data_IF_838164467354
#
_entry.id   IF_838164467354
#
_cell.length_a   1.000
_cell.length_b   1.000
_cell.length_c   1.000
_cell.angle_alpha   90.00
_cell.angle_beta   90.00
_cell.angle_gamma   90.00
#
_symmetry.space_group_name_H-M   'P 1'
#
loop_
_entity.id
_entity.type
_entity.pdbx_description
1 polymer ?
#
# COMPACT_ATOMS: atom_id res chain seq x y z
N UNK A 1 -37.04 -9.98 -42.66
CA UNK A 1 -36.07 -9.23 -42.03
C UNK A 1 -37.14 -8.98 -40.35
N UNK A 2 -36.70 -9.11 -38.96
CA UNK A 2 -37.17 -8.87 -37.85
C UNK A 2 -37.82 -10.10 -36.94
N UNK A 3 -35.92 -11.16 -37.39
CA UNK A 3 -35.85 -12.45 -36.82
C UNK A 3 -34.84 -13.01 -35.87
N UNK A 4 -34.12 -11.63 -35.57
CA UNK A 4 -32.76 -11.92 -34.53
C UNK A 4 -33.09 -11.47 -32.81
N UNK A 5 -34.61 -10.45 -32.67
CA UNK A 5 -34.49 -10.19 -30.89
C UNK A 5 -34.96 -11.32 -30.08
N UNK A 6 -35.42 -12.49 -30.41
CA UNK A 6 -35.70 -13.82 -29.61
C UNK A 6 -34.26 -14.56 -28.70
N UNK A 7 -33.21 -14.34 -29.10
CA UNK A 7 -32.09 -14.94 -28.31
C UNK A 7 -31.27 -14.15 -27.89
N UNK A 8 -31.69 -14.75 -26.25
CA UNK A 8 -31.57 -13.61 -24.92
C UNK A 8 -29.39 -13.72 -25.17
N UNK A 9 -29.11 -15.29 -25.78
CA UNK A 9 -27.42 -15.09 -26.17
C UNK A 9 -27.47 -13.37 -27.16
N UNK A 10 -28.23 -13.17 -27.99
CA UNK A 10 -28.13 -11.71 -28.93
C UNK A 10 -28.17 -10.63 -28.49
N UNK A 11 -28.80 -10.26 -27.15
CA UNK A 11 -29.12 -9.54 -26.18
C UNK A 11 -27.88 -9.22 -25.08
N UNK A 12 -27.46 -10.29 -24.79
CA UNK A 12 -26.11 -9.95 -23.71
C UNK A 12 -25.01 -9.58 -25.07
N UNK A 13 -24.68 -9.85 -25.63
CA UNK A 13 -23.49 -9.21 -26.88
C UNK A 13 -23.68 -8.24 -27.19
N UNK A 14 -25.06 -7.48 -27.94
CA UNK A 14 -25.22 -5.89 -27.65
C UNK A 14 -24.91 -5.57 -26.71
N UNK A 15 -25.26 -5.40 -25.64
CA UNK A 15 -25.12 -4.65 -24.22
C UNK A 15 -23.48 -5.01 -24.08
N UNK A 16 -22.90 -6.22 -24.09
CA UNK A 16 -21.24 -6.29 -23.63
C UNK A 16 -20.89 -5.07 -24.60
N UNK A 17 -21.27 -5.07 -26.05
CA UNK A 17 -20.51 -4.18 -26.72
C UNK A 17 -20.62 -2.58 -26.42
N UNK A 18 -22.01 -2.24 -26.19
CA UNK A 18 -22.52 -1.09 -25.82
C UNK A 18 -21.68 -0.39 -24.81
N UNK A 19 -21.77 -1.17 -23.45
CA UNK A 19 -20.68 -1.15 -22.50
C UNK A 19 -19.31 -0.88 -22.46
N UNK A 20 -19.14 -1.51 -23.22
CA UNK A 20 -17.75 -1.35 -24.15
C UNK A 20 -16.96 0.20 -24.57
N UNK A 21 -17.93 0.14 -25.39
CA UNK A 21 -17.86 1.31 -26.52
C UNK A 21 -18.38 2.28 -25.81
N UNK A 22 -18.85 2.61 -24.22
CA UNK A 22 -19.34 3.86 -23.43
C UNK A 22 -18.11 3.69 -22.59
N UNK A 23 -16.91 3.04 -22.10
CA UNK A 23 -16.02 2.48 -21.21
C UNK A 23 -14.86 3.14 -22.08
N UNK A 24 -14.81 3.12 -23.18
CA UNK A 24 -13.78 4.02 -24.12
C UNK A 24 -13.62 5.21 -24.25
N UNK A 25 -15.05 5.97 -24.35
CA UNK A 25 -15.51 7.18 -24.61
C UNK A 25 -15.68 8.08 -23.46
N UNK A 26 -15.18 7.66 -22.20
CA UNK A 26 -14.93 7.90 -20.84
C UNK A 26 -13.62 8.75 -20.70
N UNK A 27 -13.02 8.50 -21.21
CA UNK A 27 -11.23 8.53 -20.91
C UNK A 27 -10.96 10.03 -21.88
N UNK A 28 -11.43 9.93 -22.61
CA UNK A 28 -10.68 11.41 -23.49
C UNK A 28 -11.09 12.80 -23.16
N UNK A 29 -12.28 13.01 -22.06
CA UNK A 29 -12.59 14.60 -21.90
C UNK A 29 -11.93 14.90 -20.50
N UNK A 30 -11.35 13.71 -19.64
CA UNK A 30 -10.03 14.54 -18.75
C UNK A 30 -8.91 15.16 -18.27
N UNK A 31 -8.41 15.02 -19.94
CA UNK A 31 -7.41 15.94 -20.16
C UNK A 31 -7.11 16.92 -20.58
N UNK A 32 -9.03 17.46 -20.88
CA UNK A 32 -8.58 19.26 -21.03
C UNK A 32 -8.72 19.85 -19.75
N UNK A 33 -9.22 19.53 -18.67
CA UNK A 33 -9.24 20.11 -17.65
C UNK A 33 -7.83 20.35 -17.08
N UNK A 34 -6.52 19.42 -17.26
CA UNK A 34 -5.38 19.86 -16.68
C UNK A 34 -4.13 20.58 -17.16
N UNK A 35 -4.58 20.89 -18.61
CA UNK A 35 -3.86 22.18 -19.15
C UNK A 35 -4.78 23.63 -19.54
N UNK A 36 -5.42 23.88 -18.76
CA UNK A 36 -5.95 25.17 -18.40
C UNK A 36 -4.50 26.04 -18.56
N UNK A 37 -3.94 26.85 -18.27
CA UNK A 37 -3.29 27.61 -17.58
C UNK A 37 -4.03 29.13 -17.63
N UNK A 38 -4.01 29.24 -16.25
CA UNK A 38 -4.58 30.14 -15.23
C UNK A 38 -3.55 31.25 -16.22
N UNK A 39 -4.50 32.24 -16.95
CA UNK A 39 -4.08 33.88 -17.57
C UNK A 39 -4.24 34.64 -16.14
N UNK A 40 -3.12 34.97 -15.64
CA UNK A 40 -3.03 36.16 -14.57
C UNK A 40 -2.70 37.45 -15.63
N UNK A 41 -3.39 38.01 -15.16
CA UNK A 41 -3.51 39.69 -14.94
C UNK A 41 -4.74 40.40 -16.14
N UNK A 42 -5.02 41.63 -15.95
CA UNK A 42 -4.06 42.80 -15.40
C UNK A 42 -4.99 43.13 -14.12
N UNK A 43 -3.98 44.19 -13.34
CA UNK A 43 -2.57 44.80 -13.46
C UNK A 43 -2.03 44.95 -11.52
N UNK A 44 -0.96 44.55 -11.56
CA UNK A 44 -0.38 44.91 -9.83
C UNK A 44 0.33 46.16 -10.56
N UNK A 45 -0.64 47.15 -9.64
CA UNK A 45 0.96 48.62 -9.75
C UNK A 45 1.36 48.94 -8.46
N UNK A 46 2.47 48.63 -9.02
CA UNK A 46 4.06 49.11 -7.98
C UNK A 46 4.66 48.05 -7.90
N UNK A 47 6.04 47.83 -7.17
CA UNK A 47 6.97 48.79 -7.95
C UNK A 47 8.31 48.29 -6.93
N UNK A 48 9.40 47.95 -7.85
CA UNK A 48 10.49 47.51 -7.49
C UNK A 48 11.59 46.69 -6.61
N UNK A 49 11.86 46.56 -7.25
CA UNK A 49 13.49 45.68 -6.63
C UNK A 49 14.27 44.37 -7.05
N UNK A 50 15.35 44.51 -7.74
CA UNK A 50 16.16 43.48 -8.01
C UNK A 50 16.62 42.74 -6.50
N UNK A 51 16.97 41.19 -6.64
CA UNK A 51 17.71 40.93 -6.03
C UNK A 51 17.52 39.43 -6.35
N UNK A 52 19.51 38.62 -5.93
CA UNK A 52 19.24 37.47 -6.53
C UNK A 52 19.06 36.11 -5.51
N UNK A 53 18.66 35.14 -6.23
CA UNK A 53 19.13 33.54 -5.45
C UNK A 53 18.40 33.53 -4.38
N UNK A 54 17.78 32.19 -4.69
CA UNK A 54 16.62 32.16 -3.03
C UNK A 54 15.74 31.05 -3.71
N UNK A 55 16.39 29.63 -3.47
CA UNK A 55 16.00 28.38 -3.46
C UNK A 55 14.27 28.88 -2.36
N UNK A 56 13.20 28.62 -2.44
CA UNK A 56 12.35 28.80 -1.58
C UNK A 56 10.68 28.04 -1.65
N UNK A 57 11.05 26.49 -0.99
CA UNK A 57 9.64 26.04 -0.55
C UNK A 57 8.65 26.83 -0.73
N UNK A 58 7.11 26.95 -1.33
CA UNK A 58 6.24 27.02 -1.29
C UNK A 58 5.49 25.78 -0.86
N UNK A 59 6.02 26.26 0.79
CA UNK A 59 4.95 25.54 2.07
C UNK A 59 3.46 25.87 1.87
N UNK A 60 2.94 24.79 1.67
CA UNK A 60 1.09 24.84 2.22
C UNK A 60 1.08 25.01 3.73
N UNK A 61 -0.05 26.12 4.39
CA UNK A 61 -0.35 25.49 5.82
C UNK A 61 -1.24 24.41 5.64
N UNK A 62 -1.17 23.78 6.46
CA UNK A 62 -1.77 21.96 7.04
C UNK A 62 -1.48 21.26 5.91
N UNK A 63 -0.76 20.80 5.39
CA UNK A 63 -0.40 19.69 4.60
C UNK A 63 0.18 18.26 5.51
N UNK A 64 -0.57 18.01 6.00
CA UNK A 64 -0.04 16.12 6.89
C UNK A 64 0.63 15.83 5.81
N UNK A 65 1.83 15.84 6.18
CA UNK A 65 3.01 14.97 5.31
C UNK A 65 2.76 13.89 5.38
N UNK A 66 2.04 12.95 4.76
CA UNK A 66 1.97 11.55 4.89
C UNK A 66 3.61 10.53 5.46
N UNK A 67 3.72 9.88 6.55
CA UNK A 67 5.03 9.58 7.01
C UNK A 67 5.24 8.55 5.92
N UNK A 68 6.36 8.51 5.57
CA UNK A 68 6.41 7.45 4.73
C UNK A 68 6.65 6.24 5.47
N UNK A 69 6.29 5.05 4.77
CA UNK A 69 6.39 3.52 5.67
C UNK A 69 7.87 3.09 6.20
N UNK A 70 8.38 2.55 7.14
CA UNK A 70 9.36 2.63 7.70
C UNK A 70 10.42 1.42 6.67
N UNK A 71 11.55 1.72 6.93
CA UNK A 71 12.83 0.81 5.77
C UNK A 71 12.87 -0.58 6.65
N UNK A 72 12.89 -1.68 5.95
CA UNK A 72 12.76 -2.89 6.52
C UNK A 72 13.89 -3.34 7.33
N UNK A 73 15.22 -2.39 7.72
CA UNK A 73 16.03 -1.98 8.74
C UNK A 73 15.45 -2.47 10.18
N UNK A 74 14.82 -1.67 10.06
CA UNK A 74 13.49 -1.89 11.30
C UNK A 74 13.19 -2.93 11.90
N UNK A 75 13.21 -4.19 10.90
CA UNK A 75 13.16 -5.52 11.56
C UNK A 75 14.09 -6.03 12.17
N UNK A 76 15.29 -5.79 12.12
CA UNK A 76 16.32 -6.16 12.21
C UNK A 76 17.33 -7.22 11.89
N UNK A 77 17.86 -8.34 12.47
CA UNK A 77 18.66 -9.30 11.73
C UNK A 77 17.14 -10.32 11.51
N UNK A 78 17.24 -11.07 10.67
CA UNK A 78 16.24 -11.99 9.98
C UNK A 78 16.78 -13.01 10.88
N UNK A 79 15.82 -13.96 10.82
CA UNK A 79 15.81 -15.61 12.05
C UNK A 79 17.29 -16.11 11.04
N UNK A 80 17.63 -16.92 11.48
CA UNK A 80 18.73 -17.94 10.65
C UNK A 80 18.08 -18.78 9.46
N UNK A 81 19.03 -18.19 8.49
CA UNK A 81 18.12 -19.11 7.56
C UNK A 81 17.20 -18.46 6.47
N UNK A 82 17.31 -17.78 6.74
CA UNK A 82 16.35 -16.15 6.12
C UNK A 82 16.74 -15.31 5.55
N UNK A 83 15.93 -14.39 4.80
CA UNK A 83 16.64 -12.80 4.71
C UNK A 83 15.44 -11.87 4.15
N UNK A 84 15.16 -10.77 4.59
CA UNK A 84 14.11 -9.76 4.20
C UNK A 84 14.55 -9.18 2.93
N UNK A 85 13.94 -9.31 1.97
CA UNK A 85 13.97 -8.05 0.33
C UNK A 85 12.52 -7.12 0.66
N UNK A 86 13.30 -6.11 0.67
CA UNK A 86 12.08 -4.82 0.12
C UNK A 86 11.70 -4.67 -1.35
N UNK A 87 10.13 -4.92 -1.76
CA UNK A 87 9.87 -4.93 -2.83
C UNK A 87 9.99 -3.30 -3.68
N UNK A 88 10.39 -2.55 -3.44
CA UNK A 88 10.95 -0.95 -3.56
C UNK A 88 9.95 -0.64 -3.06
N UNK A 89 8.86 -0.44 -3.41
CA UNK A 89 7.09 0.50 -3.24
C UNK A 89 6.64 0.08 -2.24
N UNK A 90 6.51 1.73 -1.87
CA UNK A 90 5.88 2.19 -0.73
C UNK A 90 4.22 2.31 -1.38
N UNK A 91 3.50 1.89 -0.61
CA UNK A 91 2.03 1.76 -0.95
C UNK A 91 1.05 2.76 0.11
N UNK A 92 1.18 3.73 -0.40
CA UNK A 92 0.36 4.69 0.11
C UNK A 92 -1.01 4.97 -0.34
N UNK A 93 -2.15 4.74 0.17
CA UNK A 93 -3.80 4.88 -0.09
C UNK A 93 -4.43 5.75 1.43
N UNK A 94 -4.76 7.11 0.95
CA UNK A 94 -5.30 8.08 2.26
C UNK A 94 -4.53 8.13 3.26
N UNK A 95 -4.95 7.91 4.23
CA UNK A 95 -3.73 8.19 5.56
C UNK A 95 -3.13 6.96 6.18
N UNK A 96 -2.84 6.07 4.79
CA UNK A 96 -2.25 4.40 5.47
C UNK A 96 -1.05 4.27 4.92
N UNK A 97 0.53 3.75 4.74
CA UNK A 97 0.76 3.62 4.05
C UNK A 97 2.00 2.50 4.91
N UNK A 98 2.36 1.34 3.80
CA UNK A 98 3.08 0.28 3.73
C UNK A 98 4.00 0.03 2.91
N UNK A 99 5.02 -0.76 3.48
CA UNK A 99 5.82 -1.43 2.27
C UNK A 99 5.42 -3.10 2.27
N UNK A 100 5.92 -3.72 1.63
CA UNK A 100 5.61 -5.19 1.59
C UNK A 100 6.87 -6.00 1.44
N UNK A 101 7.39 -6.58 2.50
CA UNK A 101 8.64 -7.12 2.61
C UNK A 101 8.93 -8.65 2.22
N UNK A 102 9.07 -9.08 1.19
CA UNK A 102 9.18 -10.68 1.11
C UNK A 102 10.47 -11.35 2.13
N UNK A 103 9.51 -12.33 2.52
CA UNK A 103 10.33 -13.09 3.56
C UNK A 103 11.30 -14.61 2.17
N UNK A 104 12.09 -14.76 2.31
CA UNK A 104 12.96 -15.23 1.51
C UNK A 104 14.32 -16.28 2.25
N UNK A 105 14.87 -17.17 1.96
CA UNK A 105 15.88 -17.85 2.41
C UNK A 105 17.31 -17.46 2.17
N UNK A 106 18.17 -18.10 2.59
CA UNK A 106 19.56 -17.36 2.56
C UNK A 106 19.74 -16.98 1.35
N UNK A 107 20.47 -16.05 0.60
CA UNK A 107 20.90 -15.80 -0.45
C UNK A 107 19.85 -14.99 -1.14
N UNK A 108 18.14 -14.64 -0.80
CA UNK A 108 17.03 -14.23 -1.37
C UNK A 108 16.15 -15.41 -2.31
N UNK A 109 16.86 -16.97 -1.88
CA UNK A 109 16.09 -17.73 -2.48
C UNK A 109 14.62 -18.43 -2.46
N UNK A 110 13.82 -19.12 -2.82
CA UNK A 110 12.66 -19.64 -2.26
C UNK A 110 12.90 -20.50 -1.08
N UNK A 111 11.79 -20.32 -0.14
CA UNK A 111 12.17 -21.27 1.45
C UNK A 111 11.20 -22.52 1.04
N UNK A 112 12.11 -23.46 1.31
CA UNK A 112 11.53 -25.03 1.08
C UNK A 112 10.39 -25.23 2.52
N UNK A 113 9.95 -24.43 2.67
CA UNK A 113 8.76 -24.71 3.78
C UNK A 113 7.35 -24.28 3.51
N UNK A 114 5.96 -24.20 4.24
CA UNK A 114 4.63 -23.63 3.81
C UNK A 114 5.53 -21.95 4.17
N UNK A 115 4.64 -21.42 3.48
CA UNK A 115 4.31 -19.89 4.36
C UNK A 115 3.90 -19.61 5.43
N UNK A 116 3.34 -20.31 5.80
CA UNK A 116 2.24 -19.69 7.51
C UNK A 116 3.60 -20.12 8.81
N UNK A 117 4.63 -21.23 7.60
CA UNK A 117 5.68 -21.85 9.20
C UNK A 117 6.82 -20.45 8.82
N UNK A 118 7.09 -20.26 7.35
CA UNK A 118 7.91 -19.30 7.25
C UNK A 118 7.90 -17.80 8.14
N UNK A 119 6.20 -17.26 7.71
CA UNK A 119 6.03 -16.50 8.69
C UNK A 119 6.05 -16.42 9.69
N UNK A 120 5.30 -17.31 10.06
CA UNK A 120 5.28 -17.61 11.74
C UNK A 120 6.57 -17.62 11.93
N UNK A 121 7.50 -18.39 11.68
CA UNK A 121 9.39 -18.65 12.26
C UNK A 121 9.50 -16.79 12.50
N UNK A 122 9.58 -15.93 11.04
CA UNK A 122 9.85 -14.59 11.73
C UNK A 122 8.82 -13.46 12.71
N UNK A 123 7.80 -14.44 13.15
CA UNK A 123 7.24 -13.62 14.27
C UNK A 123 7.61 -14.28 15.80
N UNK A 124 8.24 -15.10 15.58
CA UNK A 124 8.34 -15.35 16.83
C UNK A 124 9.93 -15.02 16.95
N UNK A 125 10.53 -14.88 16.41
CA UNK A 125 11.89 -14.69 15.84
C UNK A 125 11.32 -12.70 17.05
N UNK A 126 10.40 -11.92 15.81
CA UNK A 126 10.23 -10.46 16.46
C UNK A 126 10.34 -10.16 17.46
N UNK A 127 9.03 -11.55 18.18
CA UNK A 127 8.81 -11.36 19.45
C UNK A 127 9.37 -11.66 20.77
N UNK A 128 10.97 -12.98 20.25
CA UNK A 128 11.60 -12.51 21.14
C UNK A 128 12.94 -11.64 21.10
N UNK A 129 12.20 -10.54 20.08
CA UNK A 129 13.60 -9.58 20.53
C UNK A 129 13.00 -8.06 20.55
N UNK A 130 11.47 -8.34 21.32
CA UNK A 130 10.96 -7.30 21.68
C UNK A 130 9.50 -6.89 21.27
N UNK A 131 9.57 -7.51 20.18
CA UNK A 131 7.64 -6.94 19.78
C UNK A 131 7.09 -7.72 20.29
N UNK A 132 5.45 -7.23 20.11
CA UNK A 132 4.56 -7.62 20.96
C UNK A 132 3.30 -8.02 20.18
N UNK A 133 2.38 -8.54 20.38
CA UNK A 133 1.32 -9.05 19.57
C UNK A 133 -0.01 -7.86 20.11
N UNK A 134 -0.60 -7.25 18.90
CA UNK A 134 -1.35 -6.50 19.12
C UNK A 134 -2.78 -7.54 19.69
N UNK A 135 -3.34 -7.38 20.06
CA UNK A 135 -4.67 -8.27 20.45
C UNK A 135 -6.02 -7.27 19.81
N UNK A 136 -6.86 -7.72 18.87
CA UNK A 136 -8.27 -7.12 18.84
C UNK A 136 -8.97 -7.08 20.04
N UNK A 137 -9.83 -6.39 20.18
CA UNK A 137 -10.92 -6.31 21.53
C UNK A 137 -11.70 -7.14 21.91
N UNK A 138 -11.88 -8.41 21.15
CA UNK A 138 -12.65 -9.42 21.50
C UNK A 138 -11.75 -10.18 21.71
N UNK A 139 -10.57 -10.46 21.87
CA UNK A 139 -9.57 -11.40 22.11
C UNK A 139 -8.88 -10.96 23.70
N UNK A 140 -9.02 -12.07 24.93
CA UNK A 140 -8.73 -11.42 26.08
C UNK A 140 -7.26 -12.43 26.40
N UNK A 141 -6.47 -12.84 25.26
CA UNK A 141 -5.26 -13.52 25.65
C UNK A 141 -4.84 -13.61 24.25
N UNK A 142 -2.73 -13.57 23.97
CA UNK A 142 -2.47 -13.54 22.25
C UNK A 142 -2.90 -15.11 22.06
N UNK A 143 -2.92 -16.21 23.32
CA UNK A 143 -3.57 -17.78 22.68
C UNK A 143 -4.46 -17.65 22.02
N UNK A 144 -5.37 -16.96 22.27
CA UNK A 144 -6.71 -17.16 21.73
C UNK A 144 -6.92 -16.42 19.74
N UNK A 145 -5.60 -16.61 19.60
CA UNK A 145 -5.25 -15.87 18.07
C UNK A 145 -4.02 -16.57 17.36
N UNK A 146 -4.35 -17.35 16.27
CA UNK A 146 -3.10 -17.68 15.57
C UNK A 146 -2.15 -16.85 15.16
N UNK A 147 -1.10 -17.07 15.78
CA UNK A 147 0.07 -15.78 15.55
C UNK A 147 0.07 -15.07 14.15
N UNK A 148 -0.03 -15.64 13.10
CA UNK A 148 0.09 -15.37 11.78
C UNK A 148 -1.03 -14.84 11.47
N UNK A 149 -2.26 -14.92 12.20
CA UNK A 149 -3.30 -14.03 12.17
C UNK A 149 -3.20 -12.48 12.41
N UNK A 150 -2.47 -12.43 13.54
CA UNK A 150 -2.10 -11.17 14.66
C UNK A 150 -1.50 -9.92 13.71
N UNK A 151 -1.37 -8.93 14.48
CA UNK A 151 -0.15 -7.75 13.93
C UNK A 151 0.44 -7.74 14.90
N UNK A 152 2.30 -7.88 14.82
CA UNK A 152 2.87 -7.58 15.83
C UNK A 152 3.83 -5.61 15.66
N UNK A 153 3.75 -5.58 16.83
CA UNK A 153 4.23 -3.91 17.10
C UNK A 153 5.79 -3.68 18.04
N UNK A 154 6.30 -3.01 17.99
CA UNK A 154 6.96 -1.98 19.07
C UNK A 154 6.70 -0.92 19.74
N UNK A 155 5.63 -0.33 18.76
CA UNK A 155 4.98 0.79 19.86
C UNK A 155 4.83 2.00 18.80
N UNK A 156 6.13 1.49 17.64
CA UNK A 156 6.21 3.15 16.51
C UNK A 156 6.15 2.23 15.68
N UNK A 157 5.86 1.10 15.15
CA UNK A 157 5.52 0.23 13.94
C UNK A 157 4.92 -1.23 13.84
N UNK A 158 4.59 -1.31 12.62
CA UNK A 158 3.37 -2.81 12.23
C UNK A 158 3.98 -3.48 11.59
N UNK A 159 3.52 -4.98 12.02
CA UNK A 159 4.23 -6.03 11.21
C UNK A 159 2.86 -7.09 11.02
N UNK A 160 2.49 -7.38 9.56
CA UNK A 160 0.97 -7.80 9.26
C UNK A 160 0.93 -8.54 8.36
N UNK A 161 1.11 -10.31 8.41
CA UNK A 161 1.20 -11.08 7.51
C UNK A 161 -0.02 -10.23 5.74
N UNK A 162 0.45 -10.66 4.50
CA UNK A 162 -0.05 -10.18 3.54
C UNK A 162 0.46 -10.95 2.50
N UNK A 163 0.95 -12.22 3.10
CA UNK A 163 0.56 -13.55 2.32
C UNK A 163 -1.13 -14.08 1.82
N UNK A 164 -0.34 -14.44 0.81
CA UNK A 164 -1.92 -15.16 0.07
C UNK A 164 -2.08 -16.51 0.47
N UNK A 165 -3.54 -16.88 0.75
CA UNK A 165 -3.75 -18.31 0.74
C UNK A 165 -3.31 -18.98 0.35
N UNK A 166 -2.35 -20.11 0.67
CA UNK A 166 -2.28 -21.33 -0.09
C UNK A 166 -0.56 -21.31 -0.34
N UNK A 167 0.10 -22.58 -1.35
CA UNK A 167 1.12 -22.05 -1.87
C UNK A 167 2.07 -20.85 -2.65
N UNK A 168 1.40 -19.68 -1.48
CA UNK A 168 2.16 -18.67 -2.32
C UNK A 168 3.35 -17.90 -1.13
N UNK A 169 4.19 -17.16 -2.31
CA UNK A 169 5.41 -16.11 -1.66
C UNK A 169 5.29 -15.89 -0.30
N UNK A 170 5.88 -15.95 0.68
CA UNK A 170 5.60 -15.02 2.22
C UNK A 170 5.76 -14.01 1.92
N UNK A 171 5.06 -12.88 2.46
CA UNK A 171 5.04 -11.32 2.36
C UNK A 171 4.45 -10.70 3.66
N UNK A 172 5.30 -10.36 4.14
CA UNK A 172 4.81 -9.24 5.16
C UNK A 172 4.88 -7.89 4.87
N UNK A 173 3.71 -7.13 5.62
CA UNK A 173 3.59 -5.93 5.55
C UNK A 173 3.98 -5.26 6.55
N UNK A 174 4.97 -3.98 6.23
CA UNK A 174 5.21 -3.38 7.37
C UNK A 174 4.89 -1.44 7.56
N UNK A 175 4.68 -1.01 8.10
CA UNK A 175 3.54 0.33 8.44
C UNK A 175 4.20 1.25 10.05
N UNK A 176 3.62 2.45 9.93
CA UNK A 176 3.84 3.33 11.23
C UNK A 176 2.53 3.30 12.07
N UNK A 177 2.68 3.06 13.24
CA UNK A 177 1.82 2.88 14.23
C UNK A 177 1.00 4.05 14.63
N UNK A 178 -0.36 4.33 14.99
CA UNK A 178 -0.77 5.46 14.44
C UNK A 178 -1.47 5.43 12.90
N UNK A 179 -1.42 4.44 12.24
CA UNK A 179 -2.81 3.96 11.52
C UNK A 179 -3.97 3.89 12.45
N UNK A 180 -5.16 4.29 12.50
CA UNK A 180 -6.33 3.90 12.90
C UNK A 180 -6.80 3.08 12.71
N UNK A 181 -7.05 1.90 13.71
CA UNK A 181 -7.73 0.59 12.89
C UNK A 181 -9.19 0.46 13.30
N UNK A 182 -10.08 1.45 13.39
CA UNK A 182 -11.34 1.55 13.04
C UNK A 182 -11.77 3.06 11.69
#
# INVERSE_FOLDING_TARGET
MMALLRSRKTMFVLVGLVVVGLVISGAIGLFQSFNAAPVAGPEGQGQQGQGEQGQGQQGSPDGQQQEPPPEVDVLGSPPSGFTYVDQDEAHCNGSICFRLILVAGEDGEELDMETDEAVGTVYEHLLANGWNQELPPEADSPDDIALTDSVLTDGDILVADSSSPGDSIPVIMLGNAGMPAY
#
